data_IF_813034930284
#
_entry.id   IF_813034930284
#
_cell.length_a   1.000
_cell.length_b   1.000
_cell.length_c   1.000
_cell.angle_alpha   90.00
_cell.angle_beta   90.00
_cell.angle_gamma   90.00
#
_symmetry.space_group_name_H-M   'P 1'
#
loop_
_entity.id
_entity.type
_entity.pdbx_description
1 polymer ?
#
# COMPACT_ATOMS: atom_id res chain seq x y z
N UNK A 1 55.15 4.11 -6.81
CA UNK A 1 55.43 4.59 -5.23
C UNK A 1 56.96 5.28 -5.30
N UNK A 2 57.07 6.92 -5.49
CA UNK A 2 58.34 7.14 -6.11
C UNK A 2 59.55 6.72 -4.72
N UNK A 3 60.53 6.01 -5.34
CA UNK A 3 62.17 5.01 -4.90
C UNK A 3 62.57 6.49 -3.59
N UNK A 4 63.38 6.48 -3.22
CA UNK A 4 64.41 7.43 -2.62
C UNK A 4 65.09 7.91 -3.56
N UNK A 5 65.69 6.96 -4.55
CA UNK A 5 66.75 7.60 -5.53
C UNK A 5 65.49 8.57 -6.64
N UNK A 6 64.64 8.37 -6.89
CA UNK A 6 63.59 9.35 -7.73
C UNK A 6 63.53 10.80 -7.13
N UNK A 7 63.66 10.25 -5.63
CA UNK A 7 63.25 12.01 -4.96
C UNK A 7 64.33 12.61 -4.94
N UNK A 8 65.91 11.86 -4.78
CA UNK A 8 66.99 12.56 -5.18
C UNK A 8 67.39 13.11 -6.37
N UNK A 9 67.10 12.53 -7.48
CA UNK A 9 66.66 12.75 -8.68
C UNK A 9 66.45 14.07 -9.28
N UNK A 10 65.04 14.07 -8.33
CA UNK A 10 63.93 15.14 -8.61
C UNK A 10 64.96 16.55 -7.83
N UNK A 11 65.23 16.47 -6.75
CA UNK A 11 66.27 17.22 -5.98
C UNK A 11 66.88 17.50 -6.66
N UNK A 12 68.25 17.04 -7.13
CA UNK A 12 69.36 17.15 -8.12
C UNK A 12 68.64 18.32 -9.30
N UNK A 13 68.03 17.69 -10.29
CA UNK A 13 67.89 18.17 -11.81
C UNK A 13 66.90 19.70 -11.26
N UNK A 14 66.09 19.79 -9.89
CA UNK A 14 65.52 20.89 -9.61
C UNK A 14 66.33 21.68 -9.18
N UNK A 15 67.36 21.62 -8.57
CA UNK A 15 68.54 22.45 -7.88
C UNK A 15 69.58 23.29 -9.16
N UNK A 16 69.90 22.36 -10.23
CA UNK A 16 69.98 22.85 -11.56
C UNK A 16 69.19 23.50 -12.43
N UNK A 17 67.50 23.92 -11.98
CA UNK A 17 67.05 24.67 -12.95
C UNK A 17 66.17 24.27 -13.69
N UNK A 18 66.35 22.75 -14.00
CA UNK A 18 65.47 21.63 -14.86
C UNK A 18 64.28 21.77 -14.29
N UNK A 19 63.26 22.52 -15.79
CA UNK A 19 61.60 22.15 -15.03
C UNK A 19 61.15 21.07 -14.18
N UNK A 20 59.91 21.56 -14.13
CA UNK A 20 59.20 20.39 -13.35
C UNK A 20 58.98 19.22 -14.33
N UNK A 21 57.97 20.13 -15.63
CA UNK A 21 57.77 19.04 -16.55
C UNK A 21 58.67 17.98 -17.39
N UNK A 22 59.89 18.77 -17.62
CA UNK A 22 60.97 17.68 -17.91
C UNK A 22 61.57 16.46 -17.16
N UNK A 23 61.39 17.14 -15.77
CA UNK A 23 61.91 15.95 -14.82
C UNK A 23 60.76 14.81 -14.69
N UNK A 24 59.51 15.34 -15.07
CA UNK A 24 58.44 14.81 -15.06
C UNK A 24 58.60 13.24 -15.98
N UNK A 25 59.09 13.91 -17.09
CA UNK A 25 58.57 12.86 -18.62
C UNK A 25 60.50 12.37 -18.11
N UNK A 26 61.21 12.55 -17.52
CA UNK A 26 62.63 11.77 -17.72
C UNK A 26 62.20 10.84 -16.40
N UNK A 27 61.72 11.01 -15.60
CA UNK A 27 61.22 9.96 -14.66
C UNK A 27 60.00 9.07 -14.27
N UNK A 28 59.35 9.53 -15.64
CA UNK A 28 58.22 8.70 -16.02
C UNK A 28 56.84 9.08 -14.90
N UNK A 29 56.66 10.23 -14.79
CA UNK A 29 56.32 10.57 -13.36
C UNK A 29 54.80 11.85 -13.92
N UNK A 30 54.07 12.04 -12.91
CA UNK A 30 53.58 13.17 -13.44
C UNK A 30 54.06 14.67 -12.67
N UNK A 31 53.61 16.05 -13.59
CA UNK A 31 54.66 16.70 -12.60
C UNK A 31 53.40 17.36 -10.97
N UNK A 32 52.73 17.30 -11.58
CA UNK A 32 52.13 17.03 -9.85
C UNK A 32 52.91 15.89 -8.82
N UNK A 33 53.48 14.90 -9.06
CA UNK A 33 54.60 14.27 -8.32
C UNK A 33 55.40 14.44 -7.94
N UNK A 34 56.41 15.55 -8.75
CA UNK A 34 57.87 16.11 -9.00
C UNK A 34 57.70 17.53 -8.01
N UNK A 35 56.56 17.67 -8.35
CA UNK A 35 56.02 19.62 -7.19
C UNK A 35 55.90 18.81 -6.06
N UNK A 36 54.51 18.10 -5.91
CA UNK A 36 54.85 17.20 -4.90
C UNK A 36 55.76 16.82 -3.66
N UNK A 37 57.07 16.49 -4.34
CA UNK A 37 57.81 15.65 -3.66
C UNK A 37 58.87 17.22 -3.02
N UNK A 38 58.94 17.81 -4.47
CA UNK A 38 60.36 18.70 -3.72
C UNK A 38 59.17 19.74 -2.69
N UNK A 39 58.32 19.93 -2.57
CA UNK A 39 57.72 20.67 -1.70
C UNK A 39 57.30 20.18 -0.49
N UNK A 40 57.67 19.24 -0.20
CA UNK A 40 57.44 18.00 0.51
C UNK A 40 58.49 17.66 1.17
N UNK A 41 59.67 17.64 0.44
CA UNK A 41 61.07 17.46 0.92
C UNK A 41 61.36 16.00 1.38
N UNK A 42 60.85 15.56 1.21
CA UNK A 42 61.14 13.85 1.48
C UNK A 42 60.26 12.64 0.44
N UNK A 43 60.79 11.52 0.74
CA UNK A 43 59.59 10.55 0.95
C UNK A 43 58.17 10.27 0.92
N UNK A 44 57.17 10.04 0.38
CA UNK A 44 55.85 9.67 0.87
C UNK A 44 56.11 9.08 2.30
N UNK A 45 55.31 9.52 3.20
CA UNK A 45 54.89 7.91 4.41
C UNK A 45 54.68 6.93 3.81
N UNK A 46 55.18 5.67 3.87
CA UNK A 46 54.33 4.73 2.90
C UNK A 46 53.01 4.11 3.80
N UNK A 47 52.99 4.87 5.06
CA UNK A 47 51.31 4.62 5.45
C UNK A 47 50.67 5.85 4.49
N UNK A 48 49.59 4.93 4.11
CA UNK A 48 48.26 5.31 3.95
C UNK A 48 47.58 6.08 4.96
N UNK A 49 47.04 7.56 4.96
CA UNK A 49 46.54 7.52 5.59
C UNK A 49 45.46 6.58 6.30
N UNK A 50 45.35 5.89 8.07
CA UNK A 50 44.07 5.26 8.44
C UNK A 50 42.95 6.21 7.24
N UNK A 51 42.11 4.65 6.58
CA UNK A 51 41.01 5.26 6.11
C UNK A 51 39.96 5.60 7.56
N UNK A 52 39.49 7.02 6.95
CA UNK A 52 38.73 7.82 7.92
C UNK A 52 37.59 6.73 8.01
N UNK A 53 36.97 6.00 9.58
CA UNK A 53 35.79 5.96 9.94
C UNK A 53 34.61 6.06 9.04
N UNK A 54 34.28 5.07 8.58
CA UNK A 54 32.91 5.49 8.20
C UNK A 54 31.80 6.01 9.02
N UNK A 55 30.53 6.71 8.56
CA UNK A 55 29.80 6.71 9.60
C UNK A 55 29.07 5.97 9.53
N UNK A 56 28.92 5.10 9.23
CA UNK A 56 28.11 3.50 8.62
C UNK A 56 29.10 2.58 10.15
N UNK A 57 29.83 2.79 10.44
CA UNK A 57 30.97 1.65 11.28
C UNK A 57 30.61 1.66 12.19
N UNK A 58 29.94 2.07 13.56
CA UNK A 58 28.55 2.03 14.78
C UNK A 58 27.65 1.56 14.36
N UNK A 59 27.23 1.60 13.14
CA UNK A 59 26.17 0.77 13.08
C UNK A 59 26.25 -0.79 12.05
N UNK A 60 27.13 -0.65 11.53
CA UNK A 60 27.43 -2.55 10.95
C UNK A 60 26.70 -3.59 11.27
N UNK A 61 27.03 -3.75 12.70
CA UNK A 61 26.73 -4.84 14.05
C UNK A 61 24.94 -4.70 13.84
N UNK A 62 24.29 -3.66 13.74
CA UNK A 62 23.12 -3.85 13.19
C UNK A 62 22.44 -3.93 11.97
N UNK A 63 22.99 -3.50 11.07
CA UNK A 63 22.66 -4.31 9.47
C UNK A 63 22.96 -5.67 9.83
N UNK A 64 23.89 -6.40 9.90
CA UNK A 64 24.28 -7.74 10.17
C UNK A 64 23.27 -8.42 11.15
N UNK A 65 23.10 -8.08 11.78
CA UNK A 65 21.52 -8.72 12.47
C UNK A 65 20.35 -8.81 11.62
N UNK A 66 19.81 -7.21 10.80
CA UNK A 66 18.88 -7.35 10.55
C UNK A 66 19.05 -8.23 9.10
N UNK A 67 20.17 -8.45 8.52
CA UNK A 67 20.44 -9.30 7.23
C UNK A 67 19.83 -11.08 7.89
N UNK A 68 20.70 -11.31 8.60
CA UNK A 68 20.44 -12.17 9.63
C UNK A 68 18.77 -12.70 10.11
N UNK A 69 17.78 -11.57 10.50
CA UNK A 69 16.39 -11.97 10.17
C UNK A 69 16.06 -11.62 8.98
N UNK A 70 16.74 -11.90 7.94
CA UNK A 70 16.05 -12.03 6.10
C UNK A 70 15.66 -10.51 6.06
N UNK A 71 16.11 -9.45 6.65
CA UNK A 71 15.74 -8.01 6.27
C UNK A 71 16.80 -7.73 5.40
N UNK A 72 16.64 -8.20 3.97
CA UNK A 72 17.63 -8.29 2.94
C UNK A 72 17.08 -6.22 1.89
N UNK A 73 16.27 -5.80 2.45
CA UNK A 73 16.10 -4.39 1.99
C UNK A 73 16.70 -3.41 2.52
N UNK A 74 17.44 -2.64 1.47
CA UNK A 74 17.95 -1.39 2.01
C UNK A 74 17.75 -0.56 2.04
N UNK A 75 16.22 -0.30 1.73
CA UNK A 75 15.45 0.92 2.48
C UNK A 75 14.93 0.54 3.68
N UNK A 76 14.67 -0.31 3.88
CA UNK A 76 14.01 -0.94 5.20
C UNK A 76 15.24 -0.67 6.23
N UNK A 77 16.44 -1.13 6.57
CA UNK A 77 17.42 -1.16 6.62
C UNK A 77 17.95 0.36 7.20
N UNK A 78 17.93 1.04 6.07
CA UNK A 78 18.13 2.51 6.19
C UNK A 78 16.99 3.53 6.91
N UNK A 79 15.69 3.00 6.64
CA UNK A 79 14.84 3.84 7.70
C UNK A 79 15.15 3.42 9.44
N UNK A 80 15.44 2.05 9.37
CA UNK A 80 14.99 1.57 10.90
C UNK A 80 16.85 2.16 11.24
N UNK A 81 17.65 2.17 10.83
CA UNK A 81 18.62 3.01 10.65
C UNK A 81 18.64 5.04 11.22
N UNK A 82 17.73 5.51 10.44
CA UNK A 82 17.55 6.80 10.60
C UNK A 82 16.93 6.88 11.93
N UNK A 83 15.78 6.43 12.70
CA UNK A 83 15.24 5.80 13.41
C UNK A 83 16.15 5.56 14.99
N UNK A 84 17.34 5.06 14.29
CA UNK A 84 18.56 5.05 15.71
C UNK A 84 19.57 6.46 15.33
N UNK A 85 19.13 7.63 14.92
CA UNK A 85 20.10 8.47 15.05
C UNK A 85 21.06 8.70 13.73
N UNK A 86 21.32 7.36 12.91
CA UNK A 86 21.86 7.48 11.91
C UNK A 86 21.94 8.44 10.99
N UNK A 87 22.75 9.34 10.72
CA UNK A 87 22.64 10.59 9.79
C UNK A 87 23.34 10.46 8.21
N UNK A 88 24.14 9.79 8.23
CA UNK A 88 24.65 9.03 6.95
C UNK A 88 23.21 8.85 5.54
N UNK A 89 23.88 9.01 4.68
CA UNK A 89 23.28 8.74 3.34
C UNK A 89 22.91 7.10 2.71
N UNK A 90 22.10 6.61 2.29
CA UNK A 90 21.51 5.12 1.97
C UNK A 90 22.46 4.76 0.89
N UNK A 91 23.26 5.60 0.50
CA UNK A 91 24.10 4.57 -0.60
C UNK A 91 24.99 3.89 0.17
N UNK A 92 26.09 4.11 1.30
CA UNK A 92 26.80 3.68 2.39
C UNK A 92 25.94 2.16 2.86
N UNK A 93 25.06 2.20 3.26
CA UNK A 93 24.04 1.32 3.55
C UNK A 93 24.26 -0.05 2.31
N UNK A 94 23.46 0.74 1.34
CA UNK A 94 23.50 0.02 -0.11
C UNK A 94 25.13 -0.98 -0.23
N UNK A 95 25.67 -0.67 -0.52
CA UNK A 95 27.81 -0.55 -0.45
C UNK A 95 27.72 -1.78 0.32
N UNK A 96 27.57 -1.27 1.54
CA UNK A 96 27.73 -2.33 2.86
C UNK A 96 26.99 -3.83 3.15
N UNK A 97 25.85 -3.90 2.55
CA UNK A 97 24.84 -4.81 1.93
C UNK A 97 25.33 -5.48 0.64
N UNK A 98 25.53 -4.65 -0.62
CA UNK A 98 26.11 -5.63 -1.71
C UNK A 98 26.79 -6.62 -1.84
N UNK A 99 27.76 -6.54 -1.34
CA UNK A 99 28.48 -7.76 -1.20
C UNK A 99 27.82 -9.20 -0.37
N UNK A 100 27.10 -9.01 0.47
CA UNK A 100 26.62 -10.22 1.10
C UNK A 100 25.28 -10.49 0.66
N UNK A 101 25.00 -10.18 -0.81
CA UNK A 101 23.46 -10.56 -1.35
C UNK A 101 23.91 -11.75 -2.04
N UNK A 102 23.28 -12.86 -1.86
CA UNK A 102 23.26 -13.92 -2.58
C UNK A 102 22.91 -13.59 -4.37
N UNK A 103 23.85 -13.59 -5.37
CA UNK A 103 23.19 -13.71 -6.83
C UNK A 103 21.97 -14.81 -7.14
N UNK A 104 20.61 -13.84 -7.69
CA UNK A 104 19.46 -14.72 -7.68
C UNK A 104 20.05 -14.89 -9.69
N UNK A 105 19.75 -16.23 -9.80
CA UNK A 105 19.65 -16.22 -11.06
C UNK A 105 18.07 -15.73 -11.73
N UNK A 106 18.11 -14.75 -12.96
CA UNK A 106 17.22 -14.76 -13.24
C UNK A 106 16.68 -15.42 -14.48
N UNK A 107 15.16 -15.49 -13.99
CA UNK A 107 14.63 -16.20 -15.49
C UNK A 107 14.26 -15.43 -16.72
N UNK A 108 14.47 -15.44 -17.86
CA UNK A 108 14.21 -14.36 -18.67
C UNK A 108 12.12 -14.64 -19.05
N UNK A 109 12.20 -13.62 -18.93
CA UNK A 109 10.42 -13.23 -19.12
C UNK A 109 10.03 -11.89 -20.61
N UNK A 110 8.88 -12.17 -20.72
CA UNK A 110 8.59 -11.54 -21.61
C UNK A 110 8.38 -10.48 -21.29
N UNK A 111 8.13 -8.74 -21.25
CA UNK A 111 7.88 -7.68 -21.08
C UNK A 111 6.54 -7.16 -21.93
N UNK A 112 5.73 -6.90 -21.17
CA UNK A 112 5.18 -5.96 -21.88
C UNK A 112 4.46 -4.62 -21.10
N UNK A 113 5.02 -3.67 -22.06
CA UNK A 113 4.69 -1.82 -21.62
C UNK A 113 3.32 -1.27 -21.73
N UNK A 114 2.59 -1.22 -20.95
CA UNK A 114 1.59 -0.03 -21.31
C UNK A 114 1.55 1.36 -21.56
N UNK A 115 1.05 1.76 -22.96
CA UNK A 115 0.99 3.56 -22.84
C UNK A 115 0.32 4.09 -21.37
N UNK A 116 0.67 5.27 -20.91
CA UNK A 116 0.20 6.09 -19.90
C UNK A 116 -1.35 6.19 -20.02
N UNK A 117 -1.68 6.37 -18.87
CA UNK A 117 -3.21 5.99 -18.11
C UNK A 117 -4.48 4.90 -19.07
N UNK A 118 -3.27 3.81 -19.73
CA UNK A 118 -4.43 2.79 -20.14
C UNK A 118 -4.65 1.56 -19.21
N UNK A 119 -3.90 0.96 -18.41
CA UNK A 119 -3.69 -0.40 -17.06
C UNK A 119 -3.69 0.37 -16.00
N UNK A 120 -4.11 -0.38 -15.23
CA UNK A 120 -4.21 -0.38 -13.82
C UNK A 120 -3.85 -2.01 -13.61
N UNK A 121 -3.01 -2.47 -13.09
CA UNK A 121 -3.06 -4.03 -12.28
C UNK A 121 -3.87 -4.03 -10.60
N UNK A 122 -4.69 -4.93 -10.73
CA UNK A 122 -4.82 -5.10 -9.47
C UNK A 122 -4.55 -6.42 -8.80
N UNK A 123 -4.12 -6.37 -7.64
CA UNK A 123 -3.67 -7.95 -6.89
C UNK A 123 -3.81 -7.77 -5.37
N UNK A 124 -4.52 -8.69 -5.24
CA UNK A 124 -4.45 -9.13 -3.46
C UNK A 124 -3.14 -9.88 -3.17
N UNK A 125 -2.83 -9.49 -2.04
CA UNK A 125 -2.34 -9.81 -1.17
C UNK A 125 -2.66 -10.61 0.73
N UNK A 126 -2.09 -11.26 1.19
CA UNK A 126 -2.23 -10.97 2.51
C UNK A 126 -0.98 -11.18 3.36
N UNK A 127 -0.88 -10.69 4.55
CA UNK A 127 0.44 -10.80 5.35
C UNK A 127 -0.15 -11.23 6.78
N UNK A 128 0.37 -12.48 6.97
CA UNK A 128 0.03 -12.90 8.27
C UNK A 128 1.15 -12.63 9.46
N UNK A 129 0.57 -12.73 10.75
CA UNK A 129 1.58 -12.76 11.66
C UNK A 129 2.03 -11.02 12.07
N UNK A 130 0.70 -9.95 11.18
CA UNK A 130 0.49 -8.66 11.61
C UNK A 130 0.31 -8.48 13.47
N UNK A 131 0.31 -7.60 13.85
CA UNK A 131 -0.23 -6.54 15.17
C UNK A 131 -1.04 -5.57 15.12
N UNK A 132 -2.22 -6.28 15.09
CA UNK A 132 -3.22 -5.18 15.38
C UNK A 132 -3.93 -5.20 16.31
N UNK A 133 -3.66 -3.56 16.91
CA UNK A 133 -4.07 -3.51 18.49
C UNK A 133 -3.38 -5.03 19.40
N UNK A 134 -1.97 -5.12 19.13
CA UNK A 134 -1.30 -5.87 20.02
C UNK A 134 -1.91 -7.77 19.76
N UNK A 135 -2.98 -7.77 18.76
CA UNK A 135 -3.64 -9.15 18.18
C UNK A 135 -2.83 -9.45 16.87
N UNK A 136 -2.14 -10.79 16.93
CA UNK A 136 -1.43 -10.96 15.63
C UNK A 136 -3.08 -11.39 15.05
N UNK A 137 -2.77 -10.78 13.38
CA UNK A 137 -4.03 -10.66 12.66
C UNK A 137 -3.50 -11.17 11.39
N UNK A 138 -3.99 -11.85 10.34
CA UNK A 138 -3.71 -11.87 9.16
C UNK A 138 -4.32 -10.43 8.10
N UNK A 139 -3.50 -9.87 7.87
CA UNK A 139 -3.93 -8.42 7.22
C UNK A 139 -4.41 -8.73 5.56
N UNK A 140 -5.38 -8.23 5.04
CA UNK A 140 -5.72 -8.55 3.56
C UNK A 140 -4.95 -7.36 2.95
N UNK A 141 -4.67 -6.93 1.82
CA UNK A 141 -4.75 -5.48 1.24
C UNK A 141 -4.37 -5.52 -0.19
N UNK A 142 -5.53 -4.71 -1.29
CA UNK A 142 -5.43 -4.83 -2.26
C UNK A 142 -4.31 -3.79 -2.70
N UNK A 143 -3.21 -3.93 -3.51
CA UNK A 143 -2.18 -3.07 -4.48
C UNK A 143 -2.39 -3.05 -6.00
N UNK A 144 -2.77 -2.03 -6.06
CA UNK A 144 -3.43 -0.90 -7.48
C UNK A 144 -2.02 -0.61 -8.16
N UNK A 145 -1.35 -0.98 -9.20
CA UNK A 145 -0.01 -0.18 -9.80
C UNK A 145 -0.53 0.22 -11.28
N UNK A 146 -0.61 1.38 -11.46
CA UNK A 146 -0.24 1.93 -12.97
C UNK A 146 0.77 1.26 -14.15
N UNK A 147 0.53 0.71 -15.23
CA UNK A 147 0.77 0.17 -15.96
C UNK A 147 2.22 1.07 -16.72
N UNK A 148 2.00 2.23 -16.43
CA UNK A 148 3.39 2.62 -17.27
C UNK A 148 4.32 3.42 -15.88
N UNK A 149 3.72 4.41 -15.18
CA UNK A 149 4.90 4.89 -13.84
C UNK A 149 4.95 4.07 -12.89
N UNK A 150 4.74 2.73 -13.37
CA UNK A 150 4.36 2.28 -11.73
C UNK A 150 4.26 2.77 -10.37
N UNK A 151 3.55 3.82 -10.40
CA UNK A 151 2.82 4.22 -9.48
C UNK A 151 1.58 3.45 -8.95
N UNK A 152 1.89 3.08 -7.60
CA UNK A 152 1.01 2.20 -6.81
C UNK A 152 -0.12 2.89 -5.43
N UNK A 153 -1.21 2.47 -5.34
CA UNK A 153 -1.60 2.85 -4.46
C UNK A 153 -2.19 1.30 -3.59
N UNK A 154 -2.06 0.84 -2.35
CA UNK A 154 -2.74 -0.34 -1.53
C UNK A 154 -3.26 0.14 -0.70
N UNK A 155 -4.30 -0.94 -0.46
CA UNK A 155 -5.66 -0.65 0.87
C UNK A 155 -5.49 -1.99 1.86
N UNK A 156 -5.48 -1.47 3.05
CA UNK A 156 -5.04 -2.80 4.28
C UNK A 156 -7.02 -3.07 4.31
N UNK A 157 -7.78 -4.22 4.55
CA UNK A 157 -8.81 -4.40 5.46
C UNK A 157 -8.83 -5.59 5.64
N UNK A 158 -9.88 -6.17 6.18
CA UNK A 158 -10.45 -7.73 6.45
C UNK A 158 -11.04 -8.30 5.52
N UNK A 159 -11.45 -8.49 4.09
CA UNK A 159 -12.38 -9.14 3.31
C UNK A 159 -11.45 -8.88 1.98
N UNK A 160 -11.45 -9.87 0.72
CA UNK A 160 -11.08 -9.52 -0.38
C UNK A 160 -12.26 -9.86 -1.20
N UNK A 161 -13.44 -9.79 -0.87
CA UNK A 161 -14.53 -9.71 -1.18
C UNK A 161 -14.57 -8.95 -3.03
N UNK A 162 -16.26 -8.72 -3.42
CA UNK A 162 -16.65 -7.64 -4.45
C UNK A 162 -16.45 -6.56 -4.01
N UNK A 163 -17.08 -5.81 -3.18
CA UNK A 163 -17.30 -4.69 -2.34
C UNK A 163 -15.88 -4.06 -2.07
N UNK A 164 -15.33 -5.12 -1.18
CA UNK A 164 -14.02 -4.59 -1.19
C UNK A 164 -13.15 -4.19 -2.30
N UNK A 165 -12.85 -5.38 -3.01
CA UNK A 165 -11.70 -4.97 -4.68
C UNK A 165 -12.53 -3.49 -4.90
N UNK A 166 -14.05 -3.17 -5.16
CA UNK A 166 -14.34 -2.06 -5.38
C UNK A 166 -14.43 -1.05 -4.76
N UNK A 167 -13.95 -1.19 -3.89
CA UNK A 167 -13.60 -0.12 -2.90
C UNK A 167 -11.78 0.62 -2.91
N UNK A 168 -11.20 -0.41 -3.11
CA UNK A 168 -9.60 -0.78 -3.48
C UNK A 168 -9.01 0.03 -4.53
N UNK A 169 -10.19 0.08 -5.66
CA UNK A 169 -9.90 0.32 -7.18
C UNK A 169 -10.47 1.90 -6.98
N UNK A 170 -11.38 2.22 -6.14
CA UNK A 170 -12.04 3.74 -6.14
C UNK A 170 -11.09 4.42 -4.96
N UNK A 171 -10.84 3.57 -4.34
CA UNK A 171 -9.70 4.74 -3.14
C UNK A 171 -8.35 4.84 -4.00
N UNK A 172 -7.92 3.90 -5.03
CA UNK A 172 -6.55 4.08 -6.18
C UNK A 172 -7.10 5.03 -7.09
N UNK A 173 -8.00 4.80 -7.86
CA UNK A 173 -8.52 5.93 -8.73
C UNK A 173 -8.47 7.84 -8.06
N UNK A 174 -8.73 7.54 -6.97
CA UNK A 174 -8.69 8.74 -5.83
C UNK A 174 -7.31 9.30 -6.10
N UNK A 175 -6.76 8.03 -5.14
CA UNK A 175 -5.32 8.45 -4.91
C UNK A 175 -4.10 9.52 -6.38
N UNK A 176 -4.85 8.47 -7.21
CA UNK A 176 -3.76 8.61 -8.88
C UNK A 176 -4.64 10.05 -9.04
N UNK A 177 -6.11 10.68 -8.43
CA UNK A 177 -6.61 11.59 -9.34
C UNK A 177 -7.25 10.98 -10.51
N UNK A 178 -7.55 10.02 -11.30
CA UNK A 178 -7.91 9.70 -12.36
C UNK A 178 -7.85 8.00 -12.19
N UNK A 179 -9.07 7.53 -13.26
CA UNK A 179 -8.98 6.45 -13.47
C UNK A 179 -8.14 5.92 -14.70
N UNK A 180 -8.13 4.50 -15.48
CA UNK A 180 -7.24 3.80 -16.21
C UNK A 180 -8.42 3.57 -17.50
N UNK A 181 -8.04 3.62 -18.68
CA UNK A 181 -8.84 2.61 -19.45
C UNK A 181 -9.30 1.31 -19.53
N UNK A 182 -8.55 0.72 -18.85
CA UNK A 182 -8.80 -0.53 -18.42
C UNK A 182 -8.11 -1.13 -16.66
N UNK A 183 -8.77 -2.38 -16.05
CA UNK A 183 -8.48 -2.64 -14.99
C UNK A 183 -8.04 -4.05 -15.24
N UNK A 184 -6.89 -4.39 -15.09
CA UNK A 184 -6.46 -5.47 -14.99
C UNK A 184 -6.33 -6.56 -13.74
N UNK A 185 -7.29 -7.29 -13.19
CA UNK A 185 -7.47 -7.97 -12.34
C UNK A 185 -6.76 -9.75 -12.39
N UNK A 186 -6.41 -10.45 -11.56
CA UNK A 186 -6.15 -12.00 -11.14
C UNK A 186 -8.02 -12.78 -11.61
N UNK A 187 -7.74 -13.97 -11.77
CA UNK A 187 -8.82 -14.78 -11.69
C UNK A 187 -9.52 -14.73 -10.57
N UNK A 188 -9.42 -14.00 -9.32
CA UNK A 188 -10.40 -13.66 -8.69
C UNK A 188 -12.16 -13.69 -8.71
N UNK A 189 -12.68 -14.22 -7.51
CA UNK A 189 -14.44 -14.30 -7.70
C UNK A 189 -14.71 -12.90 -7.78
N UNK A 190 -14.12 -12.39 -6.76
CA UNK A 190 -14.49 -10.88 -6.76
C UNK A 190 -14.83 -9.93 -7.26
N UNK A 191 -13.82 -10.70 -9.20
CA UNK A 191 -13.76 -9.79 -10.25
C UNK A 191 -14.10 -10.72 -11.42
N UNK A 192 -14.08 -11.93 -11.64
CA UNK A 192 -13.95 -13.00 -12.60
C UNK A 192 -14.85 -13.97 -11.73
N UNK A 193 -16.24 -14.14 -12.02
CA UNK A 193 -17.20 -15.57 -11.93
C UNK A 193 -16.38 -16.70 -13.04
N UNK A 194 -16.15 -16.74 -14.21
CA UNK A 194 -15.55 -18.04 -14.80
C UNK A 194 -14.98 -17.24 -16.55
N UNK A 195 -14.17 -18.22 -16.67
CA UNK A 195 -13.31 -18.01 -18.17
C UNK A 195 -14.58 -19.49 -18.90
N UNK A 196 -14.65 -18.79 -20.23
CA UNK A 196 -14.89 -19.68 -21.41
C UNK A 196 -14.04 -20.12 -22.40
N UNK A 197 -13.86 -21.29 -22.08
CA UNK A 197 -12.07 -21.78 -22.57
C UNK A 197 -13.04 -22.50 -23.87
N UNK A 198 -12.23 -22.65 -25.36
CA UNK A 198 -12.10 -23.24 -26.20
C UNK A 198 -11.18 -23.36 -27.30
N UNK A 199 -10.62 -24.43 -27.45
CA UNK A 199 -9.83 -24.96 -28.01
C UNK A 199 -8.18 -24.61 -27.46
N UNK A 200 -8.39 -24.47 -26.18
CA UNK A 200 -7.13 -23.84 -25.12
C UNK A 200 -7.12 -22.46 -25.33
N UNK A 201 -7.52 -21.97 -25.94
CA UNK A 201 -7.81 -20.08 -25.93
C UNK A 201 -9.38 -19.78 -25.00
N UNK A 202 -8.88 -19.01 -24.32
CA UNK A 202 -10.14 -17.59 -23.66
C UNK A 202 -10.58 -17.61 -24.60
N UNK A 203 -12.10 -17.77 -25.05
CA UNK A 203 -13.13 -16.90 -25.91
C UNK A 203 -13.77 -15.58 -24.92
N UNK A 204 -14.15 -16.33 -23.53
CA UNK A 204 -15.30 -15.13 -23.11
C UNK A 204 -14.82 -14.94 -21.50
N UNK A 205 -15.12 -14.13 -21.26
CA UNK A 205 -14.45 -13.71 -19.32
C UNK A 205 -15.75 -13.38 -19.03
N UNK A 206 -16.64 -13.84 -18.17
CA UNK A 206 -17.76 -13.51 -17.13
C UNK A 206 -17.03 -12.65 -15.95
N UNK A 207 -17.49 -11.60 -16.12
CA UNK A 207 -17.05 -10.61 -14.53
C UNK A 207 -18.45 -10.74 -13.73
N UNK A 208 -17.64 -10.09 -12.41
CA UNK A 208 -19.30 -10.04 -11.50
C UNK A 208 -20.01 -8.49 -12.30
N UNK A 209 -21.15 -8.66 -11.46
CA UNK A 209 -21.96 -7.79 -11.91
C UNK A 209 -21.50 -6.19 -11.74
N UNK A 210 -22.01 -6.56 -10.05
CA UNK A 210 -21.32 -5.43 -9.14
C UNK A 210 -19.82 -4.58 -9.66
N UNK A 211 -18.92 -5.37 -9.94
CA UNK A 211 -17.58 -4.83 -10.68
C UNK A 211 -17.86 -3.89 -12.12
N UNK A 212 -19.19 -4.82 -13.07
CA UNK A 212 -18.88 -4.13 -14.22
C UNK A 212 -19.35 -3.04 -14.42
N UNK A 213 -20.50 -2.42 -12.64
CA UNK A 213 -21.15 -1.44 -12.95
C UNK A 213 -20.17 -0.46 -11.80
N UNK A 214 -19.28 -0.98 -11.16
CA UNK A 214 -18.13 0.22 -10.71
C UNK A 214 -17.37 1.08 -12.09
N UNK A 215 -16.79 -0.39 -12.80
CA UNK A 215 -15.51 -0.11 -13.63
C UNK A 215 -16.83 1.30 -14.84
N UNK A 216 -18.41 0.80 -15.28
CA UNK A 216 -18.91 1.63 -16.23
C UNK A 216 -18.95 3.58 -15.47
N UNK A 217 -18.90 3.08 -14.19
CA UNK A 217 -19.06 4.42 -13.43
C UNK A 217 -17.39 5.40 -13.29
N UNK A 218 -16.81 4.63 -13.47
CA UNK A 218 -15.31 5.10 -13.91
C UNK A 218 -14.75 5.30 -15.76
N UNK A 219 -15.53 4.73 -16.45
CA UNK A 219 -15.05 4.93 -17.74
C UNK A 219 -13.70 3.69 -18.32
N UNK A 220 -13.72 2.75 -17.26
CA UNK A 220 -12.74 1.81 -17.55
C UNK A 220 -13.48 0.35 -18.15
N UNK A 221 -12.37 -0.41 -18.56
CA UNK A 221 -12.96 -2.01 -19.02
C UNK A 221 -12.20 -2.58 -18.61
N UNK A 222 -13.00 -4.22 -18.04
CA UNK A 222 -12.07 -5.21 -17.16
C UNK A 222 -11.54 -5.92 -17.84
N UNK A 223 -10.56 -6.47 -17.74
CA UNK A 223 -9.32 -7.26 -18.24
C UNK A 223 -9.14 -8.22 -17.01
N UNK A 224 -9.04 -9.62 -17.31
CA UNK A 224 -8.51 -10.86 -16.61
C UNK A 224 -7.35 -11.30 -16.90
N UNK A 225 -6.37 -11.78 -16.14
CA UNK A 225 -5.62 -12.98 -16.47
C UNK A 225 -5.59 -14.05 -17.46
N UNK A 226 -4.99 -14.26 -18.61
CA UNK A 226 -5.28 -15.59 -19.14
C UNK A 226 -4.98 -16.88 -18.23
N UNK A 227 -5.98 -17.82 -17.89
CA UNK A 227 -5.86 -18.80 -17.14
C UNK A 227 -4.14 -20.05 -17.22
N UNK A 228 -3.21 -20.26 -16.28
CA UNK A 228 -2.49 -20.72 -16.57
C UNK A 228 -1.25 -20.17 -17.07
N UNK A 229 -1.62 -19.00 -17.12
CA UNK A 229 -0.47 -18.30 -17.74
C UNK A 229 -0.03 -16.96 -16.98
N UNK A 230 0.85 -16.98 -15.72
CA UNK A 230 1.14 -16.07 -14.82
C UNK A 230 2.23 -15.27 -15.32
N UNK A 231 2.80 -15.27 -16.75
CA UNK A 231 3.68 -14.40 -17.10
C UNK A 231 3.14 -13.25 -18.13
N UNK A 232 1.44 -13.29 -17.96
CA UNK A 232 1.20 -12.45 -18.76
C UNK A 232 0.81 -11.15 -17.62
N UNK A 233 1.00 -11.16 -16.48
CA UNK A 233 1.24 -10.24 -15.22
C UNK A 233 2.69 -9.80 -15.26
N UNK A 234 3.45 -9.82 -16.45
CA UNK A 234 4.76 -9.75 -16.26
C UNK A 234 5.19 -8.27 -16.48
N UNK A 235 4.83 -7.16 -15.41
CA UNK A 235 6.12 -6.33 -15.45
C UNK A 235 6.64 -6.68 -13.60
N UNK A 236 8.37 -6.88 -14.11
CA UNK A 236 9.17 -7.18 -13.05
C UNK A 236 9.23 -7.05 -12.21
N UNK A 237 8.34 -6.53 -11.12
CA UNK A 237 7.80 -6.29 -9.61
C UNK A 237 6.62 -6.76 -9.25
N UNK A 238 6.95 -7.54 -8.58
CA UNK A 238 5.78 -7.94 -7.45
C UNK A 238 5.48 -7.15 -6.74
N UNK A 239 4.21 -6.16 -7.09
CA UNK A 239 3.56 -5.36 -5.97
C UNK A 239 3.12 -5.91 -4.77
N UNK A 240 2.66 -6.42 -4.90
CA UNK A 240 2.27 -7.31 -3.20
C UNK A 240 3.40 -7.50 -2.65
N UNK A 241 4.75 -8.06 -3.39
CA UNK A 241 6.04 -9.02 -2.74
C UNK A 241 6.74 -7.86 -2.14
N UNK A 242 6.59 -6.60 -2.68
CA UNK A 242 6.94 -5.06 -2.17
C UNK A 242 6.94 -4.46 -1.27
N UNK A 243 5.35 -4.55 -1.05
CA UNK A 243 4.42 -4.13 0.15
C UNK A 243 4.74 -4.88 1.36
N UNK A 244 5.16 -6.21 1.11
CA UNK A 244 5.09 -7.57 2.49
C UNK A 244 6.52 -7.06 2.53
N UNK A 245 7.74 -7.02 1.97
CA UNK A 245 8.85 -6.99 1.90
C UNK A 245 9.82 -5.61 2.72
N UNK A 246 8.59 -4.41 2.49
CA UNK A 246 8.52 -3.32 2.66
C UNK A 246 7.92 -2.63 3.85
N UNK A 247 6.44 -2.08 3.31
CA UNK A 247 5.99 -1.62 3.84
C UNK A 247 5.53 -2.46 5.64
N UNK A 248 5.27 -3.67 5.53
CA UNK A 248 5.08 -4.47 6.59
C UNK A 248 6.25 -5.03 7.60
N UNK A 249 7.68 -4.51 7.14
CA UNK A 249 8.81 -4.79 7.56
C UNK A 249 8.95 -3.62 8.69
N UNK A 250 8.98 -2.25 7.51
CA UNK A 250 8.82 -0.98 8.66
C UNK A 250 7.89 -0.70 9.60
N UNK A 251 6.80 -1.43 9.66
CA UNK A 251 5.31 -1.69 9.85
C UNK A 251 4.88 -2.56 10.47
N UNK A 252 5.54 -3.55 11.36
CA UNK A 252 5.02 -4.14 11.71
C UNK A 252 3.61 -4.56 12.70
N UNK A 253 3.28 -3.52 13.35
CA UNK A 253 2.41 -3.30 14.33
C UNK A 253 1.66 -2.23 13.60
N UNK A 254 -0.16 -1.85 14.27
CA UNK A 254 -0.74 -0.96 13.96
C UNK A 254 -1.54 -0.80 15.14
N UNK A 255 -2.49 0.01 15.78
CA UNK A 255 -3.36 0.02 16.41
C UNK A 255 -4.95 -0.38 16.25
N UNK A 256 -5.12 -0.20 15.01
CA UNK A 256 -6.07 -0.38 14.15
C UNK A 256 -5.64 -0.44 12.47
N UNK A 257 -6.67 -0.98 12.13
CA UNK A 257 -6.73 -1.10 10.25
C UNK A 257 -6.62 0.47 9.95
N UNK A 258 -7.47 1.80 10.69
CA UNK A 258 -7.15 2.88 9.96
C UNK A 258 -5.28 3.46 10.25
N UNK A 259 -5.18 3.30 11.10
CA UNK A 259 -3.74 3.45 11.64
C UNK A 259 -2.89 2.84 10.24
N UNK A 260 -3.18 1.27 10.12
CA UNK A 260 -2.33 0.92 8.96
C UNK A 260 -2.72 1.43 7.59
N UNK A 261 -4.02 2.11 7.47
CA UNK A 261 -3.56 2.95 6.35
C UNK A 261 -3.13 4.06 6.08
N UNK A 262 -3.67 4.43 7.56
CA UNK A 262 -2.62 6.13 7.39
C UNK A 262 -0.99 6.08 7.46
N UNK A 263 -0.76 4.38 7.56
CA UNK A 263 1.09 4.78 7.72
C UNK A 263 0.75 4.30 6.16
N UNK A 264 0.03 3.47 5.43
CA UNK A 264 0.67 3.42 4.10
C UNK A 264 0.81 4.48 3.43
N UNK A 265 -0.53 4.94 3.14
CA UNK A 265 -0.51 6.69 2.95
C UNK A 265 1.03 7.59 2.80
N UNK A 266 1.12 7.57 4.38
CA UNK A 266 2.59 8.13 4.58
C UNK A 266 3.71 7.51 3.65
N UNK A 267 3.90 5.73 3.98
CA UNK A 267 4.77 5.17 3.26
C UNK A 267 4.60 5.39 1.46
N UNK A 268 4.13 5.28 0.86
CA UNK A 268 3.47 5.94 -0.75
C UNK A 268 4.15 6.87 -0.75
N UNK A 269 3.62 8.12 -0.07
CA UNK A 269 4.25 9.77 -0.79
C UNK A 269 6.19 9.60 -0.22
N UNK A 270 6.31 8.82 0.60
CA UNK A 270 7.62 9.62 1.01
C UNK A 270 8.76 8.11 0.76
N UNK A 271 8.07 7.21 0.09
CA UNK A 271 9.07 5.97 0.11
C UNK A 271 8.66 5.56 -1.13
N UNK A 272 7.38 5.05 -1.29
CA UNK A 272 7.13 4.31 -2.74
C UNK A 272 7.64 5.24 -3.96
N UNK A 273 6.98 6.41 -4.02
CA UNK A 273 6.74 7.09 -4.76
C UNK A 273 8.35 7.79 -5.33
N UNK A 274 8.93 8.48 -4.41
CA UNK A 274 10.17 9.37 -4.83
C UNK A 274 11.70 8.09 -5.09
N UNK A 275 10.91 6.55 -5.34
CA UNK A 275 11.89 5.64 -5.30
C UNK A 275 12.40 5.63 -6.98
N UNK A 276 13.79 5.21 -7.22
CA UNK A 276 13.90 4.75 -8.27
C UNK A 276 13.55 3.34 -8.88
N UNK A 277 12.57 3.54 -9.94
CA UNK A 277 11.87 2.05 -10.19
C UNK A 277 12.91 0.75 -10.57
N UNK A 278 13.32 -0.18 -10.25
CA UNK A 278 14.79 -1.04 -10.25
C UNK A 278 14.03 -1.55 -11.34
N UNK A 279 13.00 -1.48 -12.69
CA UNK A 279 13.06 -1.87 -14.33
C UNK A 279 12.94 -1.01 -15.07
N UNK A 280 12.68 -0.19 -14.45
CA UNK A 280 12.49 1.27 -14.99
C UNK A 280 13.52 2.10 -15.64
N UNK A 281 14.29 2.04 -14.25
CA UNK A 281 15.73 3.30 -13.81
C UNK A 281 15.21 4.47 -13.42
N UNK A 282 13.71 4.99 -14.04
CA UNK A 282 13.33 6.34 -13.23
C UNK A 282 12.65 6.50 -12.12
N UNK A 283 12.30 7.67 -11.67
CA UNK A 283 11.81 7.98 -10.24
C UNK A 283 10.22 7.67 -10.56
N UNK A 284 9.50 7.05 -10.08
CA UNK A 284 8.06 6.86 -10.03
C UNK A 284 6.87 7.83 -9.87
N UNK A 285 7.02 8.92 -9.02
CA UNK A 285 6.99 10.57 -9.14
C UNK A 285 6.94 11.26 -10.23
N UNK A 286 8.43 11.12 -11.10
CA UNK A 286 8.42 12.08 -12.46
C UNK A 286 7.69 11.09 -13.44
N UNK A 287 7.65 9.91 -13.26
CA UNK A 287 7.00 9.16 -14.54
C UNK A 287 5.30 8.76 -14.32
N UNK A 288 5.20 9.35 -13.00
CA UNK A 288 3.58 9.63 -13.44
C UNK A 288 3.28 10.77 -13.17
N UNK A 289 3.79 12.23 -13.20
CA UNK A 289 3.66 13.20 -13.83
C UNK A 289 3.93 13.14 -15.18
N UNK A 290 4.09 13.00 -16.30
CA UNK A 290 4.18 12.68 -17.72
C UNK A 290 2.57 11.81 -17.40
N UNK A 291 2.33 10.86 -16.62
CA UNK A 291 0.62 9.84 -17.05
C UNK A 291 -0.45 10.62 -16.59
N UNK A 292 -0.11 11.43 -15.52
CA UNK A 292 -1.35 11.88 -15.07
C UNK A 292 -2.22 12.60 -15.71
N UNK A 293 -1.99 13.14 -17.04
CA UNK A 293 -2.95 14.02 -17.87
C UNK A 293 -3.97 13.00 -18.95
N UNK A 294 -2.73 12.22 -18.80
CA UNK A 294 -3.84 10.36 -19.62
C UNK A 294 -4.76 10.18 -18.77
N UNK A 295 -5.04 10.25 -17.53
CA UNK A 295 -5.81 9.53 -17.10
C UNK A 295 -7.16 10.01 -17.14
N UNK A 296 -8.30 9.32 -17.18
CA UNK A 296 -9.67 9.16 -17.45
C UNK A 296 -10.20 10.04 -16.16
N UNK A 297 -10.98 11.40 -16.16
CA UNK A 297 -11.49 12.08 -15.14
C UNK A 297 -12.43 11.32 -14.14
N UNK A 298 -12.39 11.50 -12.93
CA UNK A 298 -13.23 10.60 -11.97
C UNK A 298 -15.14 11.28 -12.06
N UNK A 299 -15.82 10.71 -11.87
CA UNK A 299 -17.10 10.79 -11.96
C UNK A 299 -17.36 11.86 -10.35
N UNK A 300 -18.28 12.59 -10.35
CA UNK A 300 -18.36 13.39 -9.03
C UNK A 300 -19.38 12.65 -8.13
N UNK A 301 -19.53 11.66 -8.19
CA UNK A 301 -19.79 11.02 -7.28
C UNK A 301 -18.96 9.48 -6.93
N UNK A 302 -18.72 9.15 -6.18
CA UNK A 302 -18.05 7.88 -5.88
C UNK A 302 -19.08 6.88 -6.45
N UNK A 303 -18.53 5.15 -6.66
CA UNK A 303 -19.45 4.56 -6.69
C UNK A 303 -19.75 4.28 -5.30
N UNK A 304 -21.42 3.24 -4.94
CA UNK A 304 -21.55 2.89 -3.28
C UNK A 304 -21.41 1.22 -3.17
N UNK A 305 -20.03 1.63 -2.34
CA UNK A 305 -19.28 0.43 -2.23
C UNK A 305 -19.92 -0.83 -1.36
N UNK A 306 -21.05 0.00 -0.49
CA UNK A 306 -21.87 -0.64 0.32
C UNK A 306 -22.62 -1.98 0.01
N UNK A 307 -23.08 -2.96 1.05
CA UNK A 307 -23.52 -3.99 0.78
C UNK A 307 -24.64 -3.90 0.68
N UNK A 308 -25.74 -4.18 -0.17
CA UNK A 308 -27.21 -4.18 0.07
C UNK A 308 -27.59 -5.30 0.86
N UNK A 309 -28.59 -5.15 1.32
CA UNK A 309 -29.33 -6.43 2.49
C UNK A 309 -30.98 -5.81 2.20
N UNK A 310 -31.85 -6.83 2.14
CA UNK A 310 -32.85 -6.10 2.95
C UNK A 310 -33.76 -7.19 3.77
N UNK A 311 -34.40 -6.02 4.39
CA UNK A 311 -34.86 -6.52 6.06
C UNK A 311 -36.21 -6.26 6.65
N UNK A 312 -36.77 -7.33 6.82
CA UNK A 312 -38.37 -6.47 7.22
C UNK A 312 -37.92 -5.96 8.50
N UNK A 313 -38.90 -4.71 9.16
CA UNK A 313 -39.01 -4.20 10.04
C UNK A 313 -39.91 -4.80 10.95
N UNK A 314 -39.31 -5.29 12.68
CA UNK A 314 -39.78 -6.02 13.86
C UNK A 314 -41.35 -5.65 14.15
N UNK A 315 -42.00 -5.98 14.69
CA UNK A 315 -42.96 -5.24 15.37
C UNK A 315 -43.16 -4.29 16.67
N UNK A 316 -41.32 -4.33 16.85
CA UNK A 316 -41.01 -4.04 18.14
C UNK A 316 -40.14 -2.99 17.76
N UNK A 317 -40.19 -1.92 15.88
CA UNK A 317 -39.69 -1.14 15.40
C UNK A 317 -37.96 -1.27 15.06
N UNK A 318 -37.61 -2.46 15.14
CA UNK A 318 -36.38 -2.83 14.91
C UNK A 318 -35.80 -3.82 14.00
N UNK A 319 -34.61 -4.05 13.07
CA UNK A 319 -34.23 -4.48 12.21
C UNK A 319 -33.18 -5.27 12.56
N UNK A 320 -33.10 -6.40 12.39
CA UNK A 320 -31.56 -7.43 12.44
C UNK A 320 -30.86 -7.09 11.79
N UNK A 321 -29.40 -7.11 11.76
CA UNK A 321 -28.71 -6.68 11.23
C UNK A 321 -27.01 -7.55 11.52
N UNK A 322 -26.48 -8.92 10.84
CA UNK A 322 -25.35 -9.11 11.53
C UNK A 322 -25.49 -9.49 12.90
N UNK A 323 -26.71 -10.26 13.56
CA UNK A 323 -26.96 -10.68 14.56
C UNK A 323 -27.57 -9.39 15.70
N UNK A 324 -27.22 -7.98 15.65
CA UNK A 324 -27.40 -7.23 16.13
C UNK A 324 -28.73 -6.84 16.04
N UNK A 325 -29.36 -5.36 17.01
CA UNK A 325 -30.52 -4.69 16.76
C UNK A 325 -30.62 -3.65 16.72
N UNK A 326 -30.87 -2.76 15.48
CA UNK A 326 -30.98 -1.55 14.96
C UNK A 326 -32.07 -0.54 15.07
N UNK A 327 -32.59 0.28 15.83
CA UNK A 327 -33.98 0.85 15.82
C UNK A 327 -34.59 1.34 14.51
N UNK A 328 -35.57 1.59 14.39
CA UNK A 328 -36.00 2.20 13.17
C UNK A 328 -37.23 2.70 13.26
N UNK A 329 -37.95 3.87 12.23
CA UNK A 329 -38.91 4.86 12.50
C UNK A 329 -40.26 3.47 13.00
N UNK A 330 -41.00 3.67 13.60
CA UNK A 330 -42.18 2.74 14.21
C UNK A 330 -42.93 2.99 13.03
N UNK A 331 -43.60 3.99 12.65
CA UNK A 331 -44.14 4.06 11.42
C UNK A 331 -43.85 2.58 9.89
N UNK A 332 -42.89 2.25 10.23
CA UNK A 332 -42.12 0.95 9.37
C UNK A 332 -42.35 -0.34 9.68
N UNK A 333 -43.22 -0.05 11.04
CA UNK A 333 -43.15 -1.67 11.43
C UNK A 333 -44.41 -2.54 10.53
N UNK A 334 -43.47 -4.04 10.00
CA UNK A 334 -43.90 -4.81 9.41
C UNK A 334 -43.71 -4.58 7.86
N UNK A 335 -42.81 -3.24 7.32
CA UNK A 335 -42.63 -3.35 6.02
C UNK A 335 -41.16 -3.46 5.41
N UNK A 336 -40.68 -3.97 4.32
CA UNK A 336 -39.45 -4.44 3.66
C UNK A 336 -38.64 -3.17 3.75
N UNK A 337 -37.49 -2.91 4.05
CA UNK A 337 -36.49 -1.84 4.27
C UNK A 337 -35.05 -2.43 3.65
N UNK A 338 -34.62 -1.55 2.99
CA UNK A 338 -33.34 -1.60 2.22
C UNK A 338 -32.30 -1.05 3.00
N UNK A 339 -31.37 -1.73 3.32
CA UNK A 339 -30.36 -1.66 4.41
C UNK A 339 -28.80 -1.73 3.59
N UNK A 340 -28.12 -0.52 3.78
CA UNK A 340 -26.80 -0.35 3.25
C UNK A 340 -25.44 -0.22 4.17
N UNK A 341 -25.04 -1.54 3.77
CA UNK A 341 -23.75 -1.67 4.99
C UNK A 341 -22.24 -0.86 4.52
N UNK A 342 -21.91 0.19 4.81
CA UNK A 342 -20.73 0.47 4.96
C UNK A 342 -19.07 0.05 5.42
N UNK A 343 -18.26 -0.39 4.69
CA UNK A 343 -16.95 -0.82 4.67
C UNK A 343 -16.23 0.23 5.71
N UNK A 344 -16.57 1.13 6.65
CA UNK A 344 -16.41 1.89 7.64
C UNK A 344 -17.43 1.35 9.20
N UNK A 345 -18.44 0.72 8.73
CA UNK A 345 -19.05 0.09 9.34
C UNK A 345 -20.44 0.74 9.82
N UNK A 346 -20.62 1.83 8.88
CA UNK A 346 -21.81 2.80 8.73
C UNK A 346 -22.93 2.32 8.02
N UNK A 347 -24.53 2.10 8.82
CA UNK A 347 -25.28 1.07 8.71
C UNK A 347 -26.45 2.37 7.90
N UNK A 348 -26.86 2.18 7.01
CA UNK A 348 -28.06 3.46 6.59
C UNK A 348 -29.15 2.59 5.96
N UNK A 349 -30.49 2.81 6.55
CA UNK A 349 -31.75 2.02 5.78
C UNK A 349 -32.68 2.79 5.27
N UNK A 350 -32.90 2.81 4.37
CA UNK A 350 -33.94 3.20 3.03
C UNK A 350 -35.03 2.21 2.90
N UNK A 351 -36.32 3.39 3.25
CA UNK A 351 -37.61 2.99 3.26
C UNK A 351 -38.18 3.75 1.68
N UNK A 352 -38.96 3.31 0.34
CA UNK A 352 -39.36 3.52 -0.83
C UNK A 352 -37.65 4.32 -1.23
N UNK A 353 -37.01 4.58 -1.14
CA UNK A 353 -35.93 4.91 -1.85
C UNK A 353 -34.97 6.49 -0.44
N UNK A 354 -35.87 6.62 0.31
CA UNK A 354 -35.27 7.75 0.90
C UNK A 354 -34.70 6.99 2.58
N UNK A 355 -33.70 8.01 3.12
CA UNK A 355 -33.07 7.29 4.33
C UNK A 355 -33.95 7.89 5.70
N UNK A 356 -33.67 6.69 5.78
CA UNK A 356 -35.28 6.99 7.00
C UNK A 356 -34.23 6.73 8.46
N UNK A 357 -33.15 6.26 8.62
CA UNK A 357 -32.49 5.79 9.37
C UNK A 357 -30.58 5.38 9.32
N UNK A 358 -29.68 6.17 10.24
CA UNK A 358 -27.93 6.06 10.08
C UNK A 358 -27.93 5.38 11.54
N UNK A 359 -26.90 4.44 11.54
CA UNK A 359 -26.84 3.63 12.62
C UNK A 359 -24.39 3.75 12.55
N UNK A 360 -24.20 3.40 13.12
CA UNK A 360 -22.76 3.13 13.55
C UNK A 360 -23.36 1.19 13.66
N UNK A 361 -22.06 0.14 13.24
CA UNK A 361 -22.46 -1.27 13.32
C UNK A 361 -21.60 -1.39 14.60
N UNK A 362 -22.28 -2.61 15.66
CA UNK A 362 -21.87 -2.49 17.10
C UNK A 362 -22.22 -3.96 17.01
N UNK A 363 -20.91 -4.54 17.44
CA UNK A 363 -20.32 -5.51 18.26
C UNK A 363 -21.95 -6.38 19.57
N UNK A 364 -22.49 -7.18 19.40
CA UNK A 364 -23.31 -7.77 20.03
C UNK A 364 -23.27 -8.05 21.83
N UNK A 365 -21.84 -7.58 21.98
CA UNK A 365 -21.54 -7.19 23.56
C UNK A 365 -21.59 -5.67 23.55
N UNK A 366 -21.88 -4.96 22.69
CA UNK A 366 -21.89 -3.48 23.15
C UNK A 366 -24.15 -3.32 22.96
N UNK A 367 -24.92 -4.38 22.73
CA UNK A 367 -26.32 -4.29 22.83
C UNK A 367 -26.66 -3.52 22.02
N UNK A 368 -28.26 -3.39 21.68
CA UNK A 368 -28.52 -2.95 20.76
C UNK A 368 -28.74 -1.37 20.34
N UNK A 369 -28.75 -1.26 19.67
CA UNK A 369 -28.98 0.72 18.61
C UNK A 369 -30.37 1.20 19.07
N UNK A 370 -30.49 1.49 20.30
CA UNK A 370 -32.29 2.18 20.49
C UNK A 370 -32.16 3.81 20.27
N UNK A 371 -33.14 4.31 19.37
CA UNK A 371 -33.55 5.52 19.14
C UNK A 371 -34.31 6.00 19.72
N UNK A 372 -34.42 6.86 20.94
CA UNK A 372 -35.68 6.99 21.73
C UNK A 372 -36.68 7.82 21.22
N UNK A 373 -36.45 8.53 19.94
CA UNK A 373 -37.28 9.11 19.13
C UNK A 373 -38.60 8.03 17.99
N UNK A 374 -38.41 6.68 17.65
CA UNK A 374 -38.15 5.99 17.18
C UNK A 374 -39.48 5.25 17.36
N UNK A 375 -39.40 5.19 18.99
CA UNK A 375 -40.56 4.09 19.61
C UNK A 375 -41.53 5.23 20.78
N UNK A 376 -41.83 6.44 20.42
CA UNK A 376 -42.28 7.27 20.76
C UNK A 376 -43.54 7.01 21.05
N UNK A 377 -44.40 6.60 19.94
CA UNK A 377 -45.43 6.19 19.45
C UNK A 377 -45.74 4.97 20.06
N UNK A 378 -44.86 3.95 20.12
CA UNK A 378 -45.06 2.97 20.48
C UNK A 378 -45.52 2.35 21.73
N UNK A 379 -44.64 3.42 22.82
CA UNK A 379 -44.71 3.64 24.47
C UNK A 379 -46.04 4.51 24.38
N UNK A 380 -46.33 5.44 23.90
CA UNK A 380 -47.60 6.32 23.94
C UNK A 380 -48.21 5.20 23.79
N UNK A 381 -48.93 4.40 22.94
CA UNK A 381 -49.78 3.08 22.67
C UNK A 381 -49.87 2.46 24.06
N UNK A 382 -48.77 1.80 24.42
CA UNK A 382 -49.04 0.46 25.90
C UNK A 382 -48.87 1.60 27.09
N UNK A 383 -48.26 2.85 27.13
CA UNK A 383 -48.82 3.52 28.61
C UNK A 383 -50.10 3.92 28.57
N UNK A 384 -50.98 3.78 27.60
CA UNK A 384 -52.27 4.32 27.85
C UNK A 384 -52.90 3.05 28.16
N UNK A 385 -52.59 2.94 29.33
CA UNK A 385 -54.03 1.44 29.80
C UNK A 385 -54.78 2.11 30.69
N UNK A 386 -55.93 1.97 30.13
CA UNK A 386 -57.14 2.36 30.45
C UNK A 386 -57.07 2.29 32.27
N UNK A 387 -57.14 3.21 33.32
CA UNK A 387 -57.12 3.49 34.54
C UNK A 387 -58.22 2.89 34.89
N UNK A 388 -58.88 1.95 34.91
CA UNK A 388 -59.90 1.17 35.60
C UNK A 388 -59.97 1.76 37.26
N UNK A 389 -60.78 2.15 37.57
CA UNK A 389 -61.31 1.91 39.22
C UNK A 389 -61.15 1.42 40.17
N UNK A 390 -60.52 0.86 41.03
CA UNK A 390 -60.50 -0.49 41.83
C UNK A 390 -61.84 -1.52 42.22
N UNK A 391 -63.02 -0.48 42.35
CA UNK A 391 -64.30 -1.00 42.43
C UNK A 391 -64.58 -1.71 41.19
N UNK A 392 -64.08 -2.10 40.28
CA UNK A 392 -64.26 -2.49 38.78
C UNK A 392 -64.25 -4.16 38.74
N UNK A 393 -63.10 -4.33 39.66
CA UNK A 393 -62.72 -5.65 40.57
C UNK A 393 -63.09 -6.28 41.48
N UNK A 394 -64.14 -5.44 42.53
CA UNK A 394 -64.49 -6.09 43.81
C UNK A 394 -65.73 -6.44 43.83
N UNK A 395 -66.63 -6.42 42.03
CA UNK A 395 -67.73 -7.36 42.16
C UNK A 395 -67.36 -8.54 41.55
N UNK A 396 -66.06 -9.16 41.12
CA UNK A 396 -65.72 -10.55 41.19
C UNK A 396 -65.95 -11.65 42.04
N UNK A 397 -65.55 -10.83 43.21
CA UNK A 397 -65.51 -11.68 44.87
C UNK A 397 -66.96 -11.32 45.47
N UNK A 398 -67.87 -11.11 44.70
CA UNK A 398 -69.33 -11.36 45.68
C UNK A 398 -69.88 -12.45 45.53
#
# INVERSE_FOLDING_TARGET
MTSREDFMKMKAQHKRGVYIKDIAADLDVSPKTVSRALKRGGQPPGKRPKARGSILDPHKLFIDAELEDGVWNTEVIFFKLKRRGYEGGRTLVKDYVRPKRPLRKSKATVRFETAPGVQMQSDWGEKAEVKIAGVPTTAHFCVNTLGHSRRSHFWITDSEDSEHTCEAQQRAFQHFGGATAEVLVDNQKAAVIKHVIKNGKTERVFFNESWLDFLDRYGSAGRACKPARPETKGKVENGVGYVKKNFFVMFPEADSLADYNNKAEWWLENIADPRVHGTTGRVVSEMFAEEKDHLLPLPPIGFDTSYVEERIVAWDAYIDVHGNRYAVPDHLCGERVMVRIGLDGTLRVFSGGELVATHTMRSLSEGWVTVPGYHKNLWARVLSVEKRPLSVYEEVTS
#
